data_IF_426700023991
#
_entry.id   IF_426700023991
#
_cell.length_a   1.000
_cell.length_b   1.000
_cell.length_c   1.000
_cell.angle_alpha   90.00
_cell.angle_beta   90.00
_cell.angle_gamma   90.00
#
_symmetry.space_group_name_H-M   'P 1'
#
loop_
_entity.id
_entity.type
_entity.pdbx_description
1 polymer ?
#
# COMPACT_ATOMS: atom_id res chain seq x y z
N UNK A 1 -20.60 -12.65 4.71
CA UNK A 1 -21.15 -13.42 5.77
C UNK A 1 -20.29 -13.09 6.81
N UNK A 2 -21.17 -11.67 7.69
CA UNK A 2 -20.42 -11.00 8.78
C UNK A 2 -21.53 -11.97 10.10
N UNK A 3 -20.15 -12.37 10.81
CA UNK A 3 -20.63 -13.49 12.17
C UNK A 3 -20.23 -11.73 12.89
N UNK A 4 -21.12 -11.40 13.83
CA UNK A 4 -21.34 -10.68 14.94
C UNK A 4 -20.95 -9.49 14.90
N UNK A 5 -20.99 -8.84 13.51
CA UNK A 5 -20.58 -7.23 13.28
C UNK A 5 -19.78 -7.30 13.39
N UNK A 6 -18.71 -7.86 12.73
CA UNK A 6 -16.93 -7.70 12.58
C UNK A 6 -16.78 -7.94 11.35
N UNK A 7 -16.01 -7.02 10.72
CA UNK A 7 -15.49 -7.41 9.09
C UNK A 7 -14.03 -7.22 9.18
N UNK A 8 -13.38 -8.06 8.93
CA UNK A 8 -12.09 -8.14 8.71
C UNK A 8 -11.54 -8.97 7.37
N UNK A 9 -10.31 -7.79 6.86
CA UNK A 9 -9.85 -7.63 5.34
C UNK A 9 -8.14 -7.71 5.89
N UNK A 10 -7.71 -8.71 5.27
CA UNK A 10 -6.55 -8.69 5.02
C UNK A 10 -5.94 -8.93 3.59
N UNK A 11 -5.22 -7.71 3.12
CA UNK A 11 -4.91 -7.47 1.68
C UNK A 11 -3.03 -8.17 1.73
N UNK A 12 -2.96 -8.62 0.49
CA UNK A 12 -1.48 -8.91 0.07
C UNK A 12 -1.38 -8.41 -1.60
N UNK A 13 -0.44 -7.27 -1.50
CA UNK A 13 -0.11 -6.59 -2.99
C UNK A 13 1.42 -6.80 -3.29
N UNK A 14 1.52 -7.54 -4.47
CA UNK A 14 3.02 -7.90 -5.00
C UNK A 14 3.12 -7.18 -6.34
N UNK A 15 4.15 -6.37 -6.64
CA UNK A 15 4.16 -5.77 -8.04
C UNK A 15 5.71 -6.23 -8.28
N UNK A 16 6.33 -6.97 -9.15
CA UNK A 16 7.50 -7.46 -10.04
C UNK A 16 7.79 -5.90 -10.41
N UNK A 17 9.26 -6.06 -10.58
CA UNK A 17 10.41 -4.60 -10.97
C UNK A 17 9.51 -4.75 -12.45
N UNK A 18 9.52 -3.78 -13.12
CA UNK A 18 9.34 -3.56 -14.36
C UNK A 18 10.23 -2.15 -14.70
N UNK A 19 10.45 -2.14 -15.85
CA UNK A 19 10.92 -0.89 -16.59
C UNK A 19 10.02 0.04 -17.32
N UNK A 20 10.35 1.18 -17.05
CA UNK A 20 9.54 2.25 -17.64
C UNK A 20 10.13 3.49 -18.29
N UNK A 21 9.50 3.98 -19.54
CA UNK A 21 10.38 5.56 -19.82
C UNK A 21 9.58 6.14 -19.70
N UNK A 22 9.91 7.51 -18.82
CA UNK A 22 9.25 8.47 -18.02
C UNK A 22 8.83 9.56 -19.17
N UNK A 23 9.34 9.86 -20.53
CA UNK A 23 9.52 10.76 -21.57
C UNK A 23 9.89 10.49 -23.29
N UNK A 24 9.66 11.32 -23.60
CA UNK A 24 9.88 11.02 -25.33
C UNK A 24 11.27 11.04 -25.67
N UNK A 25 11.90 10.89 -24.97
CA UNK A 25 13.64 10.75 -24.31
C UNK A 25 13.78 9.31 -24.21
N UNK A 26 14.43 8.41 -25.19
CA UNK A 26 14.64 7.12 -25.04
C UNK A 26 15.32 6.72 -24.48
N UNK A 27 16.39 7.56 -23.62
CA UNK A 27 17.32 7.81 -22.69
C UNK A 27 16.51 7.56 -21.74
N UNK A 28 15.84 8.00 -21.27
CA UNK A 28 15.08 8.53 -19.87
C UNK A 28 14.45 6.69 -19.34
N UNK A 29 14.90 5.83 -19.51
CA UNK A 29 14.85 4.55 -19.16
C UNK A 29 15.21 4.45 -17.43
N UNK A 30 14.37 3.87 -16.69
CA UNK A 30 14.13 3.72 -15.29
C UNK A 30 13.30 2.52 -14.78
N UNK A 31 13.81 1.72 -14.05
CA UNK A 31 13.25 0.41 -13.41
C UNK A 31 12.86 0.56 -11.93
N UNK A 32 11.51 0.66 -11.80
CA UNK A 32 11.13 0.39 -10.63
C UNK A 32 11.59 -1.02 -10.20
N UNK A 33 11.86 -0.84 -8.93
CA UNK A 33 11.85 -2.27 -8.05
C UNK A 33 10.88 -3.05 -7.66
N UNK A 34 10.80 -4.44 -6.97
CA UNK A 34 9.94 -4.98 -6.87
C UNK A 34 9.09 -4.68 -5.50
N UNK A 35 7.91 -4.26 -4.84
CA UNK A 35 7.00 -3.91 -3.86
C UNK A 35 6.57 -5.22 -3.91
N UNK A 36 6.21 -5.60 -2.71
CA UNK A 36 5.55 -6.77 -1.47
C UNK A 36 5.00 -5.66 -0.83
N UNK A 37 3.68 -5.25 -0.35
CA UNK A 37 2.64 -4.80 0.89
C UNK A 37 1.93 -5.18 1.11
N UNK A 38 1.70 -5.60 2.71
CA UNK A 38 0.76 -6.07 2.92
C UNK A 38 -0.22 -5.14 3.63
N UNK A 39 -1.59 -4.86 3.97
CA UNK A 39 -2.96 -4.16 4.41
C UNK A 39 -3.79 -5.31 5.23
N UNK A 40 -4.00 -4.64 6.52
CA UNK A 40 -5.16 -5.36 7.44
C UNK A 40 -6.07 -4.14 7.44
N UNK A 41 -7.78 -4.58 7.46
CA UNK A 41 -8.23 -3.71 8.41
C UNK A 41 -9.40 -4.29 8.68
N UNK A 42 -9.66 -3.94 10.12
CA UNK A 42 -10.81 -4.47 11.20
C UNK A 42 -12.07 -3.41 11.53
N UNK A 43 -13.09 -3.77 11.30
CA UNK A 43 -14.22 -2.59 11.65
C UNK A 43 -15.22 -3.69 12.19
N UNK A 44 -15.59 -2.75 13.40
CA UNK A 44 -16.55 -3.58 14.16
C UNK A 44 -17.67 -2.57 14.37
N UNK A 45 -19.11 -3.13 14.18
CA UNK A 45 -20.17 -2.39 14.60
C UNK A 45 -20.39 -2.64 16.52
N UNK A 46 -20.53 -1.60 16.92
CA UNK A 46 -20.67 -1.20 18.07
C UNK A 46 -22.24 -1.32 18.59
N UNK A 47 -23.11 -0.23 17.18
CA UNK A 47 -24.54 -0.71 17.99
C UNK A 47 -24.76 0.07 16.65
N UNK A 48 -25.95 -0.60 16.23
CA UNK A 48 -26.91 -0.22 14.58
C UNK A 48 -26.48 0.77 14.29
N UNK A 49 -26.35 1.84 14.52
CA UNK A 49 -25.77 3.52 13.99
C UNK A 49 -24.30 3.45 14.11
N UNK A 50 -23.45 2.90 14.93
CA UNK A 50 -21.82 3.00 14.71
C UNK A 50 -20.67 2.16 14.46
N UNK A 51 -20.64 2.40 13.65
CA UNK A 51 -19.44 1.29 13.36
C UNK A 51 -17.65 1.67 13.51
N UNK A 52 -16.97 1.06 14.54
CA UNK A 52 -15.40 1.68 14.02
C UNK A 52 -14.94 0.66 13.42
N UNK A 53 -13.90 1.23 12.81
CA UNK A 53 -12.51 0.80 11.96
C UNK A 53 -11.42 1.07 12.16
N UNK A 54 -10.20 0.00 12.12
CA UNK A 54 -9.03 0.19 11.87
C UNK A 54 -8.49 -0.31 10.89
N UNK A 55 -7.65 0.33 10.15
CA UNK A 55 -6.65 0.36 9.11
C UNK A 55 -5.27 0.50 9.25
N UNK A 56 -4.55 -0.67 8.89
CA UNK A 56 -2.78 -0.76 8.82
C UNK A 56 -2.24 -0.99 7.66
N UNK A 57 -1.84 0.22 6.77
CA UNK A 57 -1.25 0.36 5.43
C UNK A 57 0.30 -0.24 5.42
N UNK A 58 0.37 -0.60 4.90
CA UNK A 58 1.73 -0.85 4.26
C UNK A 58 2.72 -2.10 5.63
N UNK A 59 1.68 -2.82 5.94
CA UNK A 59 2.22 -3.26 7.47
C UNK A 59 3.66 -4.01 7.32
N UNK A 60 4.40 -3.84 6.02
CA UNK A 60 5.58 -4.77 5.54
C UNK A 60 6.92 -3.35 6.24
N UNK A 61 6.54 -2.35 5.47
CA UNK A 61 7.25 -0.87 5.76
C UNK A 61 8.11 -1.40 4.34
N UNK A 62 7.52 -1.22 3.51
CA UNK A 62 8.33 -1.45 2.10
C UNK A 62 8.55 -0.63 1.64
N UNK A 63 9.75 -0.14 0.80
CA UNK A 63 10.06 1.16 0.11
C UNK A 63 10.02 1.13 -1.26
N UNK A 64 9.40 2.12 -2.12
CA UNK A 64 9.24 2.03 -3.46
C UNK A 64 10.86 2.48 -4.16
N UNK A 65 10.99 1.63 -4.76
CA UNK A 65 12.91 2.46 -4.80
C UNK A 65 12.97 2.07 -6.88
N UNK A 66 13.66 3.01 -7.50
CA UNK A 66 13.96 3.09 -8.80
C UNK A 66 15.12 3.33 -9.35
N UNK A 67 15.45 3.03 -9.95
CA UNK A 67 16.89 2.89 -10.61
C UNK A 67 16.84 3.59 -12.21
N UNK A 68 18.02 4.34 -12.43
CA UNK A 68 18.32 4.82 -14.09
C UNK A 68 19.22 3.63 -14.75
N UNK A 69 18.72 3.39 -16.01
CA UNK A 69 19.16 2.85 -17.27
C UNK A 69 19.37 1.37 -16.60
N UNK A 70 18.19 0.90 -15.68
CA UNK A 70 18.45 -0.61 -15.35
C UNK A 70 19.96 -1.32 -14.40
N UNK A 71 20.51 -0.23 -14.56
CA UNK A 71 21.37 -0.35 -13.16
C UNK A 71 21.51 -0.04 -11.87
N UNK A 72 21.43 -1.12 -11.45
CA UNK A 72 20.96 -1.01 -9.24
C UNK A 72 22.04 -0.38 -8.95
N UNK A 73 23.28 0.06 -9.47
CA UNK A 73 24.36 1.00 -8.79
C UNK A 73 24.08 2.90 -8.94
N UNK A 74 23.09 3.20 -9.85
CA UNK A 74 22.93 3.92 -9.88
C UNK A 74 20.90 4.37 -9.30
N UNK A 75 20.53 4.86 -8.05
CA UNK A 75 19.47 4.82 -7.59
C UNK A 75 18.87 6.29 -8.26
N UNK A 76 17.68 6.05 -8.58
CA UNK A 76 16.67 7.36 -9.15
C UNK A 76 15.69 8.13 -7.66
N UNK A 77 15.30 7.00 -7.51
CA UNK A 77 14.24 7.56 -6.43
C UNK A 77 14.47 6.77 -5.53
N UNK A 78 13.95 7.20 -3.76
CA UNK A 78 13.66 5.63 -2.79
C UNK A 78 12.60 7.03 -2.39
N UNK A 79 11.41 6.27 -2.13
CA UNK A 79 10.22 6.44 -1.78
C UNK A 79 9.49 5.60 -0.25
N UNK A 80 9.90 6.09 0.85
CA UNK A 80 8.92 5.22 2.03
C UNK A 80 8.29 5.92 2.87
N UNK A 81 6.82 5.69 2.29
CA UNK A 81 5.59 6.27 2.88
C UNK A 81 5.10 5.60 4.34
N UNK A 82 6.28 4.22 5.06
CA UNK A 82 6.25 3.64 6.34
C UNK A 82 5.00 3.08 6.26
N UNK A 83 4.85 2.31 7.96
CA UNK A 83 3.59 2.00 7.96
C UNK A 83 2.38 2.75 8.37
N UNK A 84 1.45 3.25 7.89
CA UNK A 84 0.16 3.92 8.27
C UNK A 84 -0.74 3.39 9.10
N UNK A 85 -1.39 3.76 10.17
CA UNK A 85 -2.34 3.57 10.59
C UNK A 85 -3.61 4.62 11.40
N UNK A 86 -4.94 4.08 10.59
CA UNK A 86 -6.05 4.75 10.50
C UNK A 86 -7.09 4.17 11.45
N UNK A 87 -7.72 5.01 12.10
CA UNK A 87 -8.87 4.73 13.09
C UNK A 87 -9.83 5.76 12.53
N UNK A 88 -10.60 5.07 12.25
CA UNK A 88 -11.97 5.61 11.79
C UNK A 88 -13.20 5.27 12.23
N UNK A 89 -14.66 6.54 12.88
CA UNK A 89 -15.89 5.86 12.85
C UNK A 89 -17.10 6.34 11.59
N UNK A 90 -17.64 5.14 11.77
CA UNK A 90 -19.00 5.72 10.80
C UNK A 90 -20.24 5.69 11.88
N UNK A 91 -21.19 6.69 11.17
CA UNK A 91 -22.43 7.29 12.27
C UNK A 91 -23.68 7.38 11.17
N UNK A 92 -24.69 6.21 11.18
CA UNK A 92 -26.01 6.76 10.41
C UNK A 92 -27.01 6.95 11.04
N UNK A 93 -27.88 8.12 11.18
CA UNK A 93 -28.72 8.68 11.40
C UNK A 93 -30.28 8.08 10.95
#
# INVERSE_FOLDING_TARGET
YYKAGIDAKVSYNYRSAYTSVGSWDPGAVFTIDDEATVDASIAYEVTENLKVMLQGQNLTNEASTSYFDNDPTRPRQYAEWGRRYLLGFQFAM
#
